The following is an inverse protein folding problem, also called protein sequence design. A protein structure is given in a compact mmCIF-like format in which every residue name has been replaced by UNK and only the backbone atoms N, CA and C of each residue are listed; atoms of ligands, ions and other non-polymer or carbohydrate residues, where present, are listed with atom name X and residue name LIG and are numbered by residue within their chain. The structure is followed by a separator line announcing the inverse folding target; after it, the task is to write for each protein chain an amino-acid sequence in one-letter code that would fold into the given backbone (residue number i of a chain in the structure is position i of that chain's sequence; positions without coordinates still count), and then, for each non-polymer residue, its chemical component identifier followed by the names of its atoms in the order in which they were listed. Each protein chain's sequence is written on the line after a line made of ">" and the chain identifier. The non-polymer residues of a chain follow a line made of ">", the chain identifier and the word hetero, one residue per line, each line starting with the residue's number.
data_IF_900709591039
#
_entry.id   IF_900709591039
#
_cell.length_a   1.000
_cell.length_b   1.000
_cell.length_c   1.000
_cell.angle_alpha   90.00
_cell.angle_beta   90.00
_cell.angle_gamma   90.00
#
_symmetry.space_group_name_H-M   'P 1'
#
loop_
_entity.id
_entity.type
_entity.pdbx_description
1 polymer ?
#
# COMPACT_ATOMS: atom_id res chain seq x y z
N UNK A 1 42.25 17.69 73.75
CA UNK A 1 40.72 17.60 73.74
C UNK A 1 41.38 17.08 72.02
N UNK A 2 40.54 15.62 71.82
CA UNK A 2 40.89 15.28 70.12
C UNK A 2 39.33 15.04 69.89
N UNK A 3 39.42 15.45 68.58
CA UNK A 3 38.23 15.78 68.22
C UNK A 3 38.09 13.84 67.03
N UNK A 4 36.92 13.77 67.55
CA UNK A 4 36.67 12.45 67.40
C UNK A 4 36.02 12.42 65.96
N UNK A 5 37.21 11.53 64.98
CA UNK A 5 37.07 11.48 63.25
C UNK A 5 35.51 10.81 63.36
N UNK A 6 34.90 11.77 62.55
CA UNK A 6 33.18 11.41 61.92
C UNK A 6 33.33 10.18 60.98
N UNK A 7 32.36 9.08 60.66
CA UNK A 7 32.25 8.17 60.11
C UNK A 7 32.49 8.45 58.75
N UNK A 8 33.17 7.48 58.39
CA UNK A 8 33.91 7.49 56.91
C UNK A 8 32.63 6.43 55.87
N UNK A 9 31.75 7.01 55.13
CA UNK A 9 31.49 6.44 54.52
C UNK A 9 32.38 5.61 53.12
N UNK A 10 32.72 4.15 52.95
CA UNK A 10 33.32 3.71 51.91
C UNK A 10 32.57 3.24 50.60
N UNK A 11 31.97 3.47 50.94
CA UNK A 11 30.71 2.71 49.50
C UNK A 11 29.39 2.73 50.05
N UNK A 12 28.42 2.97 48.78
CA UNK A 12 27.16 2.84 49.12
C UNK A 12 26.68 2.16 47.71
N UNK A 13 26.25 0.50 47.92
CA UNK A 13 24.98 0.39 46.86
C UNK A 13 23.82 0.22 46.52
N UNK A 14 23.38 0.65 45.39
CA UNK A 14 21.66 0.90 45.89
C UNK A 14 21.45 0.07 44.31
N UNK A 15 20.45 -0.71 44.57
CA UNK A 15 19.77 -1.63 43.71
C UNK A 15 18.16 -1.22 43.75
N UNK A 16 17.79 -0.56 42.23
CA UNK A 16 16.42 -0.02 41.67
C UNK A 16 16.25 -0.72 40.33
N UNK A 17 14.52 -0.77 40.55
CA UNK A 17 14.21 -1.50 39.69
C UNK A 17 13.24 -0.06 38.52
N UNK A 18 13.81 0.16 37.56
CA UNK A 18 13.42 0.72 36.71
C UNK A 18 11.82 0.67 36.25
N UNK A 19 10.78 1.88 36.46
CA UNK A 19 9.46 1.23 36.02
C UNK A 19 9.46 1.37 34.35
N UNK A 20 8.48 0.38 33.42
CA UNK A 20 8.94 0.10 32.57
C UNK A 20 8.06 1.14 31.97
N UNK A 21 9.08 1.94 30.81
CA UNK A 21 8.67 2.58 29.93
C UNK A 21 7.24 2.27 28.81
N UNK A 22 6.65 3.74 28.05
CA UNK A 22 5.58 2.75 27.17
C UNK A 22 6.42 3.22 25.86
N UNK A 23 6.43 2.18 25.01
CA UNK A 23 6.97 2.29 23.92
C UNK A 23 5.94 3.10 22.89
N UNK A 24 6.78 3.40 22.00
CA UNK A 24 5.71 4.80 20.75
C UNK A 24 5.59 4.25 19.40
N UNK A 25 5.05 4.32 18.53
CA UNK A 25 4.61 4.32 16.95
C UNK A 25 4.88 5.98 16.72
N UNK A 26 6.14 6.19 16.06
CA UNK A 26 6.13 7.35 15.33
C UNK A 26 5.46 7.87 13.94
N UNK A 27 5.77 7.08 13.41
CA UNK A 27 5.44 7.30 11.80
C UNK A 27 4.61 5.80 11.34
N UNK A 28 3.96 6.04 10.40
CA UNK A 28 2.94 4.89 9.66
C UNK A 28 3.27 5.49 8.34
N UNK A 29 4.16 4.86 7.12
CA UNK A 29 3.76 5.12 6.21
C UNK A 29 3.10 3.90 5.03
N UNK A 30 2.15 4.50 4.28
CA UNK A 30 1.39 3.67 3.37
C UNK A 30 2.04 4.20 2.16
N UNK A 31 2.73 3.05 1.46
CA UNK A 31 3.12 3.15 0.29
C UNK A 31 2.00 3.13 -1.09
N UNK A 32 2.27 3.58 -1.90
CA UNK A 32 1.32 3.63 -3.42
C UNK A 32 0.99 2.57 -3.22
N UNK A 33 -0.54 2.09 -3.93
CA UNK A 33 -1.15 0.77 -4.10
C UNK A 33 0.02 -0.17 -4.79
N UNK A 34 0.22 -1.21 -4.70
CA UNK A 34 1.00 -2.23 -5.65
C UNK A 34 2.32 -2.47 -5.33
N UNK A 35 2.86 -1.16 -4.67
CA UNK A 35 4.21 -1.16 -4.13
C UNK A 35 4.55 -1.78 -3.18
N UNK A 36 5.61 -2.95 -3.66
CA UNK A 36 6.16 -3.99 -2.19
C UNK A 36 7.63 -4.12 -2.62
N UNK A 37 8.06 -4.74 -1.58
CA UNK A 37 9.89 -4.95 -1.47
C UNK A 37 10.29 -5.94 -1.29
N UNK A 38 11.45 -6.40 -2.19
CA UNK A 38 11.87 -8.09 -1.94
C UNK A 38 12.52 -8.40 -0.71
N UNK A 39 12.66 -9.35 -0.10
CA UNK A 39 13.81 -9.44 0.86
C UNK A 39 15.06 -9.53 0.31
N UNK A 40 16.47 -8.80 0.78
CA UNK A 40 17.79 -8.74 0.43
C UNK A 40 17.65 -10.36 1.16
N UNK A 41 18.53 -10.73 -0.41
CA UNK A 41 19.74 -12.03 0.06
C UNK A 41 18.30 -13.58 0.28
N UNK A 42 17.71 -13.47 -0.41
CA UNK A 42 16.65 -14.77 -0.71
C UNK A 42 17.63 -15.71 -1.93
N UNK A 43 18.06 -17.04 -1.39
CA UNK A 43 18.37 -17.95 -2.14
C UNK A 43 17.16 -18.33 -2.32
N UNK A 44 16.84 -18.27 -3.66
CA UNK A 44 15.59 -18.90 -4.46
C UNK A 44 14.35 -17.64 -5.20
N UNK A 45 13.31 -18.08 -5.22
CA UNK A 45 12.12 -17.21 -5.84
C UNK A 45 11.97 -15.85 -4.83
N UNK A 46 11.98 -14.70 -5.20
CA UNK A 46 12.04 -13.57 -4.59
C UNK A 46 10.85 -13.33 -3.92
N UNK A 47 11.25 -13.52 -2.36
CA UNK A 47 10.29 -13.23 -1.55
C UNK A 47 10.18 -11.98 -1.30
N UNK A 48 8.44 -11.45 -1.06
CA UNK A 48 7.95 -10.15 -0.52
C UNK A 48 8.56 -9.90 1.11
N UNK A 49 8.93 -8.95 1.66
CA UNK A 49 9.10 -8.41 2.70
C UNK A 49 7.67 -7.91 3.56
N UNK A 50 7.65 -8.49 4.21
CA UNK A 50 6.27 -8.58 5.22
C UNK A 50 4.75 -9.39 4.51
N UNK A 51 5.19 -9.61 3.86
CA UNK A 51 4.42 -10.97 3.21
C UNK A 51 4.59 -12.48 3.47
N UNK A 52 4.19 -12.44 4.60
CA UNK A 52 4.41 -13.75 5.59
C UNK A 52 3.12 -14.34 5.76
N UNK A 53 2.58 -15.67 5.35
CA UNK A 53 1.72 -16.51 5.43
C UNK A 53 0.32 -16.11 4.89
N UNK A 54 0.30 -15.35 4.00
CA UNK A 54 -0.54 -15.29 2.85
C UNK A 54 -1.13 -16.73 2.50
N UNK A 55 -2.61 -17.57 2.39
CA UNK A 55 -2.75 -18.40 1.44
C UNK A 55 -3.79 -17.81 0.37
N UNK A 56 -3.06 -17.19 -0.72
CA UNK A 56 -3.54 -17.40 -1.67
C UNK A 56 -3.54 -18.73 -2.35
N UNK A 57 -4.74 -19.07 -3.13
CA UNK A 57 -5.13 -20.01 -4.54
C UNK A 57 -3.96 -20.45 -5.04
N UNK A 58 -2.96 -19.12 -5.62
CA UNK A 58 -2.09 -18.99 -6.34
C UNK A 58 -0.64 -19.81 -5.65
N UNK A 59 -0.56 -19.56 -4.47
CA UNK A 59 0.58 -20.56 -3.43
C UNK A 59 0.77 -21.46 -2.95
N UNK A 60 -0.44 -22.33 -3.40
CA UNK A 60 -0.48 -23.87 -2.74
C UNK A 60 0.73 -25.03 -3.39
N UNK A 61 1.65 -24.34 -4.26
CA UNK A 61 3.09 -24.77 -4.74
C UNK A 61 4.36 -24.62 -4.33
N UNK A 62 4.38 -23.66 -3.30
CA UNK A 62 5.74 -22.93 -2.72
C UNK A 62 6.03 -23.58 -1.09
N UNK A 63 5.04 -23.92 -0.29
CA UNK A 63 4.73 -24.26 0.75
C UNK A 63 5.13 -25.81 1.26
N UNK A 64 6.21 -25.80 0.89
CA UNK A 64 7.45 -26.83 1.04
C UNK A 64 9.21 -26.47 1.76
N UNK A 65 9.45 -25.93 1.74
CA UNK A 65 10.76 -25.57 2.89
C UNK A 65 10.70 -24.07 3.65
N UNK A 66 11.50 -24.28 4.76
CA UNK A 66 11.93 -22.90 5.50
C UNK A 66 11.10 -22.63 6.50
N UNK A 67 11.04 -23.81 7.76
CA UNK A 67 11.41 -23.41 8.91
C UNK A 67 12.89 -22.47 9.25
N UNK A 68 13.22 -21.83 10.58
CA UNK A 68 14.13 -21.51 11.03
C UNK A 68 14.92 -20.20 10.31
N UNK A 69 15.06 -19.08 10.71
CA UNK A 69 16.15 -18.31 11.12
C UNK A 69 15.86 -16.55 11.22
N UNK A 70 15.45 -16.25 12.68
CA UNK A 70 16.40 -15.62 13.60
C UNK A 70 16.46 -13.99 13.32
N UNK A 71 16.18 -12.82 13.90
CA UNK A 71 16.27 -12.05 14.75
C UNK A 71 17.39 -11.00 14.03
N UNK A 72 16.82 -9.59 13.99
CA UNK A 72 17.76 -8.62 13.64
C UNK A 72 16.89 -7.33 13.94
N UNK A 73 17.39 -6.32 14.88
CA UNK A 73 17.14 -5.52 15.70
C UNK A 73 17.72 -4.24 14.85
N UNK A 74 17.21 -3.58 13.64
CA UNK A 74 17.91 -2.98 12.78
C UNK A 74 16.79 -2.43 11.50
N UNK A 75 16.66 -1.06 11.43
CA UNK A 75 15.56 -1.31 10.14
C UNK A 75 15.62 -1.94 8.47
N UNK A 76 14.68 -2.59 8.25
CA UNK A 76 14.36 -3.04 7.17
C UNK A 76 15.22 -2.45 6.17
N UNK A 77 16.17 -3.15 5.41
CA UNK A 77 16.72 -2.65 4.31
C UNK A 77 16.03 -3.49 3.43
N UNK A 78 15.24 -2.29 2.62
CA UNK A 78 13.93 -2.85 2.15
C UNK A 78 14.82 -2.88 0.97
N UNK A 79 14.89 -4.62 0.29
CA UNK A 79 15.54 -5.19 -1.03
C UNK A 79 14.58 -4.06 -2.40
N UNK A 80 14.32 -5.23 -3.54
CA UNK A 80 14.26 -4.09 -4.87
C UNK A 80 12.65 -3.99 -4.65
N UNK A 81 12.38 -2.57 -5.17
CA UNK A 81 10.96 -2.17 -5.59
C UNK A 81 10.51 -2.91 -6.35
N UNK A 82 9.36 -3.67 -6.33
CA UNK A 82 8.29 -4.48 -7.07
C UNK A 82 6.86 -3.85 -7.62
N UNK A 83 6.10 -3.78 -8.49
CA UNK A 83 4.93 -4.18 -8.22
C UNK A 83 3.79 -5.16 -8.42
N UNK A 84 2.78 -5.31 -7.85
CA UNK A 84 2.14 -6.39 -7.50
C UNK A 84 0.36 -5.43 -7.27
N UNK A 85 -0.42 -5.55 -8.39
CA UNK A 85 -1.50 -5.30 -8.14
C UNK A 85 -2.22 -6.04 -7.08
N UNK A 86 -3.12 -5.47 -6.26
CA UNK A 86 -4.11 -5.75 -5.05
C UNK A 86 -2.95 -5.75 -3.88
N UNK A 87 -2.04 -5.50 -3.70
CA UNK A 87 -1.14 -5.20 -2.41
C UNK A 87 -1.20 -3.99 -1.79
N UNK A 88 -0.77 -3.70 -0.95
CA UNK A 88 -0.36 -2.72 0.18
C UNK A 88 0.24 -2.48 1.35
N UNK A 89 1.43 -1.99 0.98
CA UNK A 89 2.51 -1.97 2.17
C UNK A 89 2.36 -1.39 2.87
N UNK A 90 2.86 -1.32 4.41
CA UNK A 90 2.40 -0.93 5.53
C UNK A 90 3.37 -0.85 5.92
N UNK A 91 4.20 0.24 6.42
CA UNK A 91 5.46 0.10 7.50
C UNK A 91 5.32 1.51 8.46
N UNK A 92 6.06 1.45 9.69
CA UNK A 92 6.06 2.03 10.44
C UNK A 92 7.47 2.20 11.02
N UNK A 93 7.58 3.23 12.30
CA UNK A 93 8.63 3.04 13.00
C UNK A 93 8.26 3.28 14.16
N UNK A 94 8.87 2.52 15.05
CA UNK A 94 8.91 2.59 16.77
C UNK A 94 10.18 2.49 17.44
N UNK A 95 10.05 3.07 18.47
CA UNK A 95 11.07 3.05 19.65
C UNK A 95 10.48 2.56 20.78
N UNK A 96 11.03 1.64 21.65
CA UNK A 96 11.23 2.22 23.39
C UNK A 96 12.39 2.63 23.77
N UNK A 97 11.89 3.51 25.05
CA UNK A 97 13.36 4.31 25.50
C UNK A 97 14.37 3.84 26.33
N UNK A 98 13.74 2.46 26.74
CA UNK A 98 15.08 1.28 27.49
C UNK A 98 14.75 0.20 26.81
N UNK A 99 14.97 0.18 25.17
CA UNK A 99 15.03 -0.55 24.23
C UNK A 99 14.40 -1.77 24.31
N UNK A 100 13.14 -1.95 25.12
CA UNK A 100 12.36 -3.10 24.94
C UNK A 100 12.37 -4.20 23.60
N UNK A 101 11.96 -5.16 23.46
CA UNK A 101 11.97 -5.89 22.26
C UNK A 101 10.75 -5.88 22.04
N UNK A 102 10.23 -4.69 20.64
CA UNK A 102 8.81 -5.04 20.54
C UNK A 102 8.14 -6.10 19.64
N UNK A 103 6.90 -5.94 20.25
CA UNK A 103 6.10 -6.68 18.89
C UNK A 103 5.05 -5.84 18.78
N UNK A 104 4.11 -6.37 17.11
CA UNK A 104 3.51 -5.26 16.27
C UNK A 104 2.31 -5.84 16.39
N UNK A 105 1.20 -5.29 16.61
CA UNK A 105 -0.29 -5.90 16.08
C UNK A 105 -0.88 -4.35 15.54
N UNK A 106 -1.65 -5.07 13.81
CA UNK A 106 -1.76 -4.00 12.50
C UNK A 106 -3.50 -4.51 12.79
N UNK A 107 -3.89 -3.24 13.13
CA UNK A 107 -5.59 -3.21 12.54
C UNK A 107 -5.81 -2.20 12.09
N UNK A 108 -6.96 -2.25 11.39
CA UNK A 108 -7.71 -1.57 9.90
C UNK A 108 -9.24 -1.43 10.68
N UNK A 109 -9.74 -0.18 9.65
CA UNK A 109 -10.89 0.43 9.97
C UNK A 109 -11.54 0.81 8.92
N UNK A 110 -12.77 0.49 8.18
CA UNK A 110 -13.33 1.52 7.22
C UNK A 110 -13.63 2.62 7.54
N UNK A 111 -13.46 4.03 6.83
CA UNK A 111 -14.44 5.21 6.95
C UNK A 111 -15.83 5.44 6.98
N UNK A 112 -16.40 5.43 8.29
CA UNK A 112 -17.55 5.12 8.92
C UNK A 112 -17.67 3.94 9.44
N UNK A 113 -17.33 3.07 9.91
CA UNK A 113 -17.03 2.10 11.21
C UNK A 113 -16.50 2.90 12.50
N UNK A 114 -16.95 1.70 13.40
CA UNK A 114 -16.25 2.20 14.65
C UNK A 114 -15.28 1.68 16.03
N UNK A 115 -15.35 -0.01 14.49
CA UNK A 115 -14.94 -0.98 15.22
C UNK A 115 -13.64 -1.14 14.55
N UNK A 116 -12.10 -1.15 15.18
CA UNK A 116 -11.35 -1.69 14.11
C UNK A 116 -10.69 -3.47 13.94
N UNK A 117 -10.54 -4.17 12.95
CA UNK A 117 -10.58 -5.19 12.90
C UNK A 117 -9.13 -5.61 12.64
N UNK A 118 -8.52 -6.50 13.47
CA UNK A 118 -6.65 -6.72 13.78
C UNK A 118 -6.75 -7.59 11.93
N UNK A 119 -5.39 -6.73 11.43
CA UNK A 119 -5.11 -7.34 10.70
C UNK A 119 -4.28 -8.51 10.45
N UNK A 120 -3.01 -8.28 11.58
CA UNK A 120 -2.19 -9.13 11.97
C UNK A 120 -1.45 -9.04 13.23
N UNK A 121 -1.32 -9.65 13.90
CA UNK A 121 -0.49 -9.52 15.23
C UNK A 121 0.93 -10.43 15.41
N UNK A 122 1.33 -10.42 16.68
CA UNK A 122 2.85 -11.13 16.83
C UNK A 122 3.94 -10.45 15.67
N UNK A 123 3.71 -9.40 15.16
CA UNK A 123 4.92 -8.63 14.24
C UNK A 123 6.08 -8.75 14.70
N UNK A 124 7.22 -9.29 14.45
CA UNK A 124 8.79 -8.35 14.72
C UNK A 124 8.95 -7.51 13.63
N UNK A 125 8.81 -7.65 12.63
CA UNK A 125 9.53 -6.17 10.98
C UNK A 125 8.31 -5.05 11.25
N UNK A 126 8.68 -4.34 11.04
CA UNK A 126 7.83 -2.96 11.39
C UNK A 126 7.16 -3.09 9.83
N UNK A 127 7.02 -3.61 8.60
CA UNK A 127 6.69 -3.77 7.56
C UNK A 127 5.52 -4.80 7.81
N UNK A 128 4.39 -4.30 7.30
CA UNK A 128 3.26 -5.46 6.80
C UNK A 128 2.92 -5.52 5.10
N UNK A 129 2.82 -6.26 4.43
CA UNK A 129 2.02 -6.29 3.11
C UNK A 129 0.45 -6.98 3.03
N UNK A 130 -0.19 -5.90 2.69
CA UNK A 130 -2.20 -6.28 2.68
C UNK A 130 -2.72 -6.97 1.44
N UNK A 131 -3.19 -8.21 1.58
CA UNK A 131 -4.10 -8.26 0.18
C UNK A 131 -5.07 -7.50 0.38
N UNK A 132 -5.38 -6.76 -0.43
CA UNK A 132 -6.14 -5.82 -0.88
C UNK A 132 -7.88 -5.58 -0.70
N UNK A 133 -7.68 -7.30 -1.58
CA UNK A 133 -8.47 -7.92 -2.64
C UNK A 133 -9.63 -8.63 -1.36
N UNK A 134 -9.20 -8.77 -0.03
CA UNK A 134 -9.88 -9.38 0.84
C UNK A 134 -10.88 -8.39 1.46
N UNK A 135 -10.82 -7.38 0.97
CA UNK A 135 -11.10 -5.82 1.68
C UNK A 135 -12.78 -5.59 0.57
N UNK A 136 -13.78 -4.38 0.96
CA UNK A 136 -14.24 -4.00 -0.04
C UNK A 136 -13.33 -2.39 -0.13
N UNK A 137 -13.59 -1.87 -1.72
CA UNK A 137 -13.17 -0.85 -1.87
C UNK A 137 -13.94 0.10 -0.87
N UNK A 138 -13.17 1.28 -0.31
CA UNK A 138 -13.09 2.52 -0.04
C UNK A 138 -12.23 3.05 0.87
N UNK A 139 -12.50 4.05 1.38
CA UNK A 139 -11.44 4.61 2.32
C UNK A 139 -11.25 4.02 3.72
N UNK A 140 -10.38 4.06 3.72
CA UNK A 140 -9.55 3.31 5.14
C UNK A 140 -8.17 3.66 6.12
N UNK A 141 -8.27 3.07 7.45
CA UNK A 141 -7.31 3.99 8.39
C UNK A 141 -6.65 2.28 8.47
N UNK A 142 -5.42 2.62 8.87
CA UNK A 142 -4.66 1.58 9.62
C UNK A 142 -3.82 2.12 10.95
N UNK A 143 -3.82 1.58 12.66
CA UNK A 143 -3.47 1.27 13.43
C UNK A 143 -2.26 0.67 13.53
N UNK A 144 -1.31 1.09 14.11
CA UNK A 144 -0.35 0.49 14.89
C UNK A 144 -0.19 0.09 16.25
N UNK A 145 0.10 -1.09 16.89
CA UNK A 145 -0.17 -1.02 18.02
C UNK A 145 1.58 -1.45 18.49
N UNK A 146 2.43 -1.21 19.29
CA UNK A 146 3.63 -1.79 20.00
C UNK A 146 3.18 -2.18 21.06
N UNK A 147 4.10 -3.17 21.30
CA UNK A 147 3.93 -4.28 22.56
C UNK A 147 5.72 -4.43 23.61
N UNK A 148 6.02 -4.21 24.43
CA UNK A 148 6.92 -4.52 25.17
C UNK A 148 7.01 -5.70 25.58
N UNK A 149 6.11 -6.20 25.88
CA UNK A 149 5.96 -7.65 26.65
C UNK A 149 6.51 -8.68 26.07
N UNK A 150 7.35 -8.83 25.05
CA UNK A 150 8.83 -9.79 25.08
C UNK A 150 9.79 -9.53 25.88
N UNK A 151 10.00 -8.04 26.53
CA UNK A 151 10.98 -7.88 27.55
C UNK A 151 10.14 -7.98 28.89
N UNK A 152 8.96 -7.59 29.43
CA UNK A 152 7.94 -7.62 29.89
C UNK A 152 7.49 -8.78 30.80
N UNK A 153 7.17 -9.05 31.88
CA UNK A 153 6.22 -9.81 32.21
C UNK A 153 4.79 -9.27 32.02
N UNK A 154 4.09 -10.32 31.78
CA UNK A 154 2.32 -9.88 31.21
C UNK A 154 1.67 -8.46 32.42
N UNK A 155 1.99 -8.37 33.83
CA UNK A 155 1.34 -7.31 34.10
C UNK A 155 2.44 -6.14 34.40
N UNK A 156 3.08 -6.09 33.88
CA UNK A 156 4.26 -5.17 33.67
C UNK A 156 3.84 -4.53 31.76
N UNK A 157 3.82 -5.30 31.06
CA UNK A 157 4.07 -5.21 29.74
C UNK A 157 3.20 -3.84 29.70
N UNK A 158 3.55 -2.95 28.39
CA UNK A 158 2.91 -1.37 27.96
C UNK A 158 2.71 -1.59 26.69
N UNK A 159 1.51 -0.91 25.98
CA UNK A 159 1.11 -0.67 24.42
C UNK A 159 1.44 0.71 24.48
N UNK A 160 1.87 1.33 22.97
CA UNK A 160 1.73 2.22 22.53
C UNK A 160 1.06 2.37 21.39
N UNK A 161 0.22 2.81 20.54
CA UNK A 161 0.02 2.76 18.89
C UNK A 161 -0.30 4.70 18.70
N UNK A 162 -0.14 4.25 17.13
CA UNK A 162 -0.51 5.46 16.14
C UNK A 162 -1.85 5.29 14.81
N UNK A 163 -2.55 5.94 14.21
CA UNK A 163 -2.95 5.61 13.60
C UNK A 163 -2.81 6.45 12.11
N UNK A 164 -2.58 6.09 11.12
CA UNK A 164 -2.61 6.70 9.75
C UNK A 164 -3.15 8.13 9.44
N UNK A 165 -3.09 8.53 8.13
CA UNK A 165 -4.26 9.06 7.56
C UNK A 165 -4.63 8.41 6.94
N UNK A 166 -6.10 8.91 6.31
CA UNK A 166 -6.57 7.84 5.80
C UNK A 166 -6.14 7.57 3.67
N UNK A 167 -6.95 6.59 3.66
CA UNK A 167 -5.95 6.00 1.86
C UNK A 167 -6.96 5.30 1.74
N UNK A 168 -6.79 4.82 0.31
CA UNK A 168 -7.84 4.53 -0.41
C UNK A 168 -7.74 2.78 -0.68
N UNK A 169 -8.80 1.87 -0.81
CA UNK A 169 -8.61 0.79 -1.69
C UNK A 169 -9.68 0.73 -2.39
N UNK A 170 -8.81 0.50 -3.60
CA UNK A 170 -9.99 0.62 -5.16
C UNK A 170 -9.38 -0.68 -5.50
N UNK A 171 -9.63 -2.04 -6.00
CA UNK A 171 -9.76 -2.85 -7.17
C UNK A 171 -10.44 -2.98 -8.15
N UNK A 172 -11.25 -2.20 -8.74
CA UNK A 172 -12.11 -1.79 -9.90
C UNK A 172 -11.91 -1.00 -10.21
N UNK A 173 -11.36 -1.93 -11.95
CA UNK A 173 -11.00 -0.75 -13.27
C UNK A 173 -12.13 0.21 -13.34
N UNK A 174 -11.34 1.09 -14.36
CA UNK A 174 -12.85 2.37 -14.52
C UNK A 174 -13.53 1.89 -16.15
N UNK A 175 -14.36 2.20 -16.43
CA UNK A 175 -15.66 1.95 -17.42
C UNK A 175 -15.32 2.74 -18.48
N UNK A 176 -15.54 2.81 -19.71
CA UNK A 176 -15.68 3.85 -20.76
C UNK A 176 -17.03 3.44 -21.37
N UNK A 177 -17.87 5.07 -21.84
CA UNK A 177 -18.95 5.24 -22.16
C UNK A 177 -18.67 5.59 -23.53
N UNK A 178 -18.74 4.88 -24.63
CA UNK A 178 -18.43 5.70 -25.95
C UNK A 178 -19.80 6.58 -26.07
N UNK A 179 -19.58 7.75 -26.86
CA UNK A 179 -20.60 8.75 -27.37
C UNK A 179 -20.79 8.87 -28.68
N UNK A 180 -20.22 9.01 -29.37
CA UNK A 180 -19.89 9.25 -30.97
C UNK A 180 -18.50 9.02 -31.20
N UNK A 181 -18.95 8.23 -32.64
CA UNK A 181 -17.48 7.99 -33.74
C UNK A 181 -18.07 9.02 -34.91
N UNK A 182 -17.48 9.88 -35.30
CA UNK A 182 -17.72 10.24 -36.73
C UNK A 182 -17.03 10.56 -37.28
N UNK A 183 -17.37 11.12 -38.54
CA UNK A 183 -15.80 11.52 -39.46
C UNK A 183 -15.97 12.74 -39.65
N UNK A 184 -14.95 13.88 -39.76
CA UNK A 184 -14.80 15.04 -39.94
C UNK A 184 -14.41 15.65 -40.83
N UNK A 185 -14.51 15.50 -42.40
CA UNK A 185 -13.24 15.32 -43.56
C UNK A 185 -12.48 13.86 -43.25
N UNK A 186 -11.58 14.14 -43.51
CA UNK A 186 -10.80 12.86 -43.45
C UNK A 186 -10.34 12.32 -41.98
N UNK A 187 -10.77 13.18 -41.02
CA UNK A 187 -10.76 13.09 -39.64
C UNK A 187 -12.06 12.33 -38.89
N UNK A 188 -11.13 11.36 -37.92
CA UNK A 188 -12.22 10.64 -37.37
C UNK A 188 -12.15 11.79 -36.00
N UNK A 189 -13.33 11.44 -35.60
CA UNK A 189 -13.85 11.85 -34.18
C UNK A 189 -14.43 11.27 -33.30
N UNK A 190 -13.57 10.77 -32.09
CA UNK A 190 -14.33 10.14 -31.18
C UNK A 190 -14.94 10.73 -29.41
N UNK A 191 -15.76 10.60 -29.08
CA UNK A 191 -16.23 11.53 -27.90
C UNK A 191 -16.71 10.15 -27.13
N UNK A 192 -16.58 10.24 -25.44
CA UNK A 192 -16.33 9.44 -24.79
C UNK A 192 -15.99 10.13 -23.41
N UNK A 193 -16.93 9.15 -22.49
CA UNK A 193 -16.46 9.57 -20.88
C UNK A 193 -15.86 8.38 -20.23
N UNK A 194 -15.04 8.76 -19.47
CA UNK A 194 -14.44 7.29 -18.36
C UNK A 194 -14.91 7.74 -17.07
N UNK A 195 -15.47 6.96 -16.54
CA UNK A 195 -15.97 6.60 -15.38
C UNK A 195 -15.14 5.44 -13.94
N UNK A 196 -15.42 6.00 -12.70
CA UNK A 196 -14.36 5.26 -12.10
C UNK A 196 -15.66 5.47 -10.73
N UNK A 197 -15.86 4.25 -9.89
CA UNK A 197 -16.70 4.71 -8.56
C UNK A 197 -16.15 5.46 -7.21
N UNK A 198 -14.90 4.87 -7.60
CA UNK A 198 -14.21 5.22 -6.05
C UNK A 198 -12.61 5.98 -6.13
N UNK A 199 -12.13 5.88 -7.40
CA UNK A 199 -10.95 6.20 -7.35
C UNK A 199 -10.96 7.72 -8.67
N UNK A 200 -10.30 8.34 -8.87
CA UNK A 200 -10.19 9.11 -10.04
C UNK A 200 -9.40 8.77 -11.15
N UNK A 201 -9.68 9.42 -12.50
CA UNK A 201 -9.15 8.82 -13.58
C UNK A 201 -7.63 9.31 -13.73
N UNK A 202 -6.66 8.86 -13.80
CA UNK A 202 -5.25 9.49 -13.93
C UNK A 202 -4.94 9.30 -15.11
N UNK A 203 -5.57 8.17 -15.83
CA UNK A 203 -4.41 8.62 -17.75
C UNK A 203 -5.48 8.09 -18.58
N UNK A 204 -5.76 8.45 -19.77
CA UNK A 204 -6.51 7.88 -20.79
C UNK A 204 -5.57 8.14 -22.05
N UNK A 205 -5.41 6.96 -22.62
CA UNK A 205 -4.48 6.79 -23.81
C UNK A 205 -5.32 6.16 -25.36
N UNK A 206 -4.60 6.47 -26.45
CA UNK A 206 -5.41 5.21 -27.31
C UNK A 206 -4.16 4.99 -28.49
N UNK A 207 -4.24 3.91 -28.96
CA UNK A 207 -3.77 3.18 -30.14
C UNK A 207 -4.40 2.67 -31.17
N UNK A 208 -3.79 2.73 -32.31
CA UNK A 208 -4.27 2.63 -33.16
C UNK A 208 -3.92 0.99 -34.06
N UNK A 209 -2.65 0.94 -33.33
CA UNK A 209 -1.71 -0.37 -33.95
C UNK A 209 -1.50 -1.45 -32.45
N UNK A 210 -1.63 -1.20 -31.33
CA UNK A 210 -1.69 -1.21 -30.18
C UNK A 210 0.20 -1.56 -29.46
N UNK A 211 1.11 -1.01 -29.79
CA UNK A 211 1.78 -0.94 -29.96
C UNK A 211 2.58 0.82 -29.42
N UNK A 212 2.08 2.05 -30.42
CA UNK A 212 1.81 2.99 -30.03
C UNK A 212 0.86 3.74 -29.33
N UNK A 213 0.69 4.26 -27.82
CA UNK A 213 0.14 4.36 -26.89
C UNK A 213 0.40 6.39 -27.44
N UNK A 214 -1.07 7.25 -27.27
CA UNK A 214 -0.37 8.58 -27.25
C UNK A 214 -1.88 9.00 -26.45
N UNK A 215 -1.23 9.83 -25.03
CA UNK A 215 -2.14 10.05 -23.85
C UNK A 215 -3.27 10.99 -24.76
N UNK A 216 -4.10 11.25 -23.88
CA UNK A 216 -5.57 12.23 -24.04
C UNK A 216 -5.86 12.64 -22.99
N UNK A 217 -5.85 14.19 -23.02
CA UNK A 217 -6.30 14.32 -22.09
C UNK A 217 -7.94 14.97 -21.94
N UNK A 218 -8.58 15.17 -20.73
CA UNK A 218 -9.59 15.57 -20.75
C UNK A 218 -10.35 16.89 -21.06
N UNK A 219 -11.43 17.25 -21.79
CA UNK A 219 -11.57 18.65 -21.94
C UNK A 219 -11.25 19.84 -20.88
N UNK A 220 -11.40 19.81 -20.07
CA UNK A 220 -11.30 20.56 -19.05
C UNK A 220 -9.21 20.54 -19.01
N UNK A 221 -8.86 19.53 -19.11
CA UNK A 221 -7.46 19.94 -19.64
C UNK A 221 -6.70 19.02 -18.46
N UNK A 222 -6.86 17.88 -17.40
CA UNK A 222 -6.89 17.32 -16.28
C UNK A 222 -7.11 16.00 -16.01
N UNK A 223 -6.42 15.30 -15.59
CA UNK A 223 -7.45 14.07 -15.31
C UNK A 223 -7.31 13.52 -13.63
N UNK A 224 -8.62 14.22 -13.25
CA UNK A 224 -8.24 14.39 -11.98
C UNK A 224 -9.61 14.07 -10.99
N UNK A 225 -10.76 13.44 -11.69
CA UNK A 225 -11.67 13.31 -11.10
C UNK A 225 -12.00 11.74 -11.65
N UNK A 226 -13.64 11.49 -10.93
CA UNK A 226 -14.39 10.11 -10.91
C UNK A 226 -15.10 10.11 -12.29
N UNK A 227 -15.05 11.18 -13.17
CA UNK A 227 -15.85 11.14 -14.35
C UNK A 227 -15.12 12.18 -15.03
N UNK A 228 -14.50 12.00 -16.08
CA UNK A 228 -13.83 12.61 -17.27
C UNK A 228 -14.45 12.31 -18.43
N UNK A 229 -14.43 13.64 -19.08
CA UNK A 229 -15.13 13.65 -20.85
C UNK A 229 -13.80 13.90 -21.82
N UNK A 230 -14.02 12.98 -22.97
CA UNK A 230 -13.32 13.05 -23.99
C UNK A 230 -13.47 13.46 -25.24
N UNK A 231 -12.71 14.05 -26.00
CA UNK A 231 -12.98 14.53 -27.43
C UNK A 231 -11.25 13.82 -28.36
N UNK A 232 -11.30 13.15 -28.75
CA UNK A 232 -10.11 12.70 -29.71
C UNK A 232 -10.59 13.07 -31.02
N UNK A 233 -9.34 13.70 -31.73
CA UNK A 233 -9.87 14.19 -33.26
C UNK A 233 -8.32 13.17 -33.53
N UNK A 234 -8.72 12.05 -34.32
CA UNK A 234 -7.77 11.30 -35.12
C UNK A 234 -7.07 11.58 -36.41
N UNK A 235 -6.35 12.27 -36.39
CA UNK A 235 -5.26 12.82 -38.24
C UNK A 235 -5.60 11.64 -39.29
N UNK A 236 -5.55 10.45 -38.96
CA UNK A 236 -5.68 9.34 -40.02
C UNK A 236 -7.24 8.94 -39.60
N UNK A 237 -7.85 8.57 -40.34
CA UNK A 237 -9.12 7.55 -40.18
C UNK A 237 -9.08 6.23 -39.21
N UNK A 238 -9.70 5.72 -38.47
CA UNK A 238 -9.71 4.56 -37.70
C UNK A 238 -9.62 3.24 -38.85
N UNK A 239 -8.60 2.62 -38.35
CA UNK A 239 -8.39 1.64 -39.41
C UNK A 239 -9.17 0.27 -39.30
N UNK A 240 -9.23 -0.80 -39.83
CA UNK A 240 -10.16 -2.22 -39.59
C UNK A 240 -9.77 -2.55 -38.34
N UNK A 241 -8.87 -2.59 -37.96
CA UNK A 241 -8.34 -2.80 -36.45
C UNK A 241 -8.93 -2.20 -35.25
N UNK A 242 -9.86 -0.81 -35.53
CA UNK A 242 -10.73 -0.81 -35.00
C UNK A 242 -9.67 1.09 -34.03
N UNK A 243 -9.97 1.79 -33.18
CA UNK A 243 -8.82 2.95 -32.41
C UNK A 243 -9.14 1.58 -30.59
N UNK A 244 -8.03 1.07 -30.49
CA UNK A 244 -7.78 0.93 -28.83
C UNK A 244 -7.57 1.66 -27.85
N UNK A 245 -8.56 2.03 -27.08
CA UNK A 245 -8.63 2.81 -25.50
C UNK A 245 -8.07 1.89 -24.47
N UNK A 246 -7.36 2.97 -23.67
CA UNK A 246 -7.00 2.26 -22.57
C UNK A 246 -7.57 3.41 -21.16
N UNK A 247 -7.60 2.95 -20.19
CA UNK A 247 -7.71 4.04 -19.19
C UNK A 247 -7.25 3.47 -17.99
N UNK A 248 -6.58 4.48 -16.97
CA UNK A 248 -5.78 4.09 -15.85
C UNK A 248 -6.32 5.37 -14.83
N UNK A 249 -7.05 4.41 -13.44
CA UNK A 249 -7.41 5.21 -12.49
C UNK A 249 -6.12 5.59 -11.77
N UNK A 250 -6.04 6.10 -10.58
CA UNK A 250 -5.12 6.95 -9.23
C UNK A 250 -4.72 5.58 -8.36
N UNK A 251 -5.43 4.32 -8.32
CA UNK A 251 -5.45 3.23 -7.97
C UNK A 251 -3.85 1.82 -8.86
N UNK A 252 -4.41 2.58 -10.18
CA UNK A 252 -3.92 1.23 -11.00
C UNK A 252 -4.60 0.41 -11.74
N UNK A 253 -5.80 0.58 -11.13
CA UNK A 253 -6.58 -0.21 -12.54
C UNK A 253 -7.08 0.12 -13.58
N UNK A 254 -6.77 -0.75 -14.43
CA UNK A 254 -6.57 -0.38 -16.37
C UNK A 254 -7.76 -1.45 -16.80
N UNK A 255 -8.70 -0.23 -17.21
CA UNK A 255 -9.23 -0.63 -18.36
C UNK A 255 -9.22 -0.78 -19.86
N UNK A 256 -9.78 -1.09 -21.04
CA UNK A 256 -9.25 -1.57 -22.41
C UNK A 256 -10.29 -1.78 -23.12
N UNK A 257 -11.01 -0.85 -24.18
CA UNK A 257 -11.79 -0.92 -24.99
C UNK A 257 -11.63 -0.82 -26.20
N UNK A 258 -12.14 -1.58 -27.47
CA UNK A 258 -12.23 -0.76 -28.45
C UNK A 258 -13.30 0.17 -29.76
N UNK A 259 -13.11 0.78 -30.03
CA UNK A 259 -13.96 1.72 -31.39
C UNK A 259 -13.55 1.48 -32.38
N UNK A 260 -14.59 0.97 -33.29
CA UNK A 260 -15.00 0.49 -34.80
C UNK A 260 -14.58 1.70 -35.46
N UNK A 261 -14.13 1.75 -36.41
CA UNK A 261 -14.53 2.86 -37.24
C UNK A 261 -15.88 2.93 -37.98
N UNK A 262 -15.99 4.12 -38.40
CA UNK A 262 -17.92 4.57 -38.33
C UNK A 262 -18.06 3.83 -39.41
N UNK A 263 -19.37 3.11 -38.76
CA UNK A 263 -19.71 2.55 -40.37
C UNK A 263 -20.39 3.27 -41.50
N UNK A 264 -19.43 3.03 -42.65
CA UNK A 264 -19.57 4.26 -43.81
C UNK A 264 -21.31 3.92 -44.40
N UNK A 265 -21.91 4.90 -45.06
CA UNK A 265 -23.61 4.56 -45.84
C UNK A 265 -23.01 4.60 -46.78
#
# INVERSE_FOLDING_TARGET
>A
MARGEGPVLTSVTAAYLQRNLRPQVRSITVHPPGIVYQKPYGTGDPDLAGFDNQTTPDRKLAQAAQNAQQGGSGSPSLGRRTYHKGLQTIMWRADDENDDELTFEVQYRREGETTWKVLRKDLQEPILVWDTTTVPNGTYFVKIVASDARSNAAGNALTGGLESATFEIDNTPPEFRIGSVRLDGPRTVVTFDVTDDHSPIQMVEYSGDGQRWVPVFPTDGIADSRTEHYVVTLVDPVGPRGLTLRATDSMNNVATTQVSAPSGR
#
